data_IF_824636002181
#
_entry.id   IF_824636002181
#
_cell.length_a   1.000
_cell.length_b   1.000
_cell.length_c   1.000
_cell.angle_alpha   90.00
_cell.angle_beta   90.00
_cell.angle_gamma   90.00
#
_symmetry.space_group_name_H-M   'P 1'
#
loop_
_entity.id
_entity.type
_entity.pdbx_description
1 polymer ?
#
# COMPACT_ATOMS: atom_id res chain seq x y z
N UNK A 1 -54.82 8.56 -0.56
CA UNK A 1 -54.32 8.91 1.36
C UNK A 1 -53.61 7.92 1.95
N UNK A 2 -53.81 6.63 2.18
CA UNK A 2 -53.59 6.03 3.05
C UNK A 2 -52.40 4.80 2.02
N UNK A 3 -52.83 4.79 0.55
CA UNK A 3 -51.72 4.64 -0.16
C UNK A 3 -50.49 5.06 -1.14
N UNK A 4 -51.16 6.40 -0.27
CA UNK A 4 -49.95 7.27 -1.30
C UNK A 4 -48.88 7.26 0.29
N UNK A 5 -49.23 7.80 1.41
CA UNK A 5 -48.30 7.43 2.78
C UNK A 5 -47.53 6.29 2.55
N UNK A 6 -48.39 4.99 2.18
CA UNK A 6 -47.74 3.40 2.28
C UNK A 6 -46.37 3.25 0.62
N UNK A 7 -47.26 3.99 0.04
CA UNK A 7 -46.12 4.35 -1.10
C UNK A 7 -44.63 5.34 -0.88
N UNK A 8 -45.16 6.49 -0.03
CA UNK A 8 -43.89 7.21 0.57
C UNK A 8 -42.87 6.43 1.42
N UNK A 9 -43.09 5.67 2.05
CA UNK A 9 -43.02 5.06 3.02
C UNK A 9 -42.05 3.74 2.50
N UNK A 10 -42.43 3.25 1.55
CA UNK A 10 -41.80 2.54 0.60
C UNK A 10 -40.78 3.10 -0.24
N UNK A 11 -40.62 4.25 -0.42
CA UNK A 11 -39.94 4.78 -1.54
C UNK A 11 -38.82 5.65 -0.41
N UNK A 12 -38.76 5.68 0.78
CA UNK A 12 -38.06 6.35 2.11
C UNK A 12 -37.04 5.23 2.07
N UNK A 13 -37.47 4.19 2.79
CA UNK A 13 -36.87 3.04 3.32
C UNK A 13 -36.51 1.81 2.23
N UNK A 14 -36.11 2.67 0.28
CA UNK A 14 -35.92 1.75 -0.52
C UNK A 14 -34.61 3.24 -0.50
N UNK A 15 -34.73 4.15 -0.65
CA UNK A 15 -33.67 5.26 -0.20
C UNK A 15 -32.20 4.99 0.58
N UNK A 16 -33.18 4.66 1.97
CA UNK A 16 -31.80 4.46 2.93
C UNK A 16 -31.64 3.03 2.78
N UNK A 17 -31.98 2.07 2.55
CA UNK A 17 -31.16 0.76 2.09
C UNK A 17 -30.19 1.06 0.79
N UNK A 18 -30.41 1.55 0.28
CA UNK A 18 -29.33 2.09 -0.80
C UNK A 18 -28.59 2.91 -0.48
N UNK A 19 -28.68 3.83 0.35
CA UNK A 19 -27.29 4.45 0.96
C UNK A 19 -26.91 3.80 2.10
N UNK A 20 -27.42 3.19 2.93
CA UNK A 20 -26.42 2.04 3.72
C UNK A 20 -26.41 1.29 3.04
N UNK A 21 -26.41 0.89 1.83
CA UNK A 21 -25.42 -0.26 0.59
C UNK A 21 -24.43 0.37 0.33
N UNK A 22 -24.49 1.76 -0.28
CA UNK A 22 -23.76 2.15 -0.73
C UNK A 22 -22.28 3.05 0.28
N UNK A 23 -23.03 3.21 1.50
CA UNK A 23 -21.89 3.35 2.75
C UNK A 23 -20.93 2.32 3.46
N UNK A 24 -21.45 1.13 3.08
CA UNK A 24 -20.65 0.01 3.56
C UNK A 24 -20.02 -0.66 2.48
N UNK A 25 -20.05 -0.61 1.23
CA UNK A 25 -19.46 -0.50 0.11
C UNK A 25 -18.08 0.17 -0.34
N UNK A 26 -18.38 1.68 -0.17
CA UNK A 26 -17.41 2.61 0.07
C UNK A 26 -16.57 2.31 1.63
N UNK A 27 -16.68 1.57 2.57
CA UNK A 27 -16.42 1.68 3.67
C UNK A 27 -15.40 0.49 3.73
N UNK A 28 -15.72 -0.69 3.18
CA UNK A 28 -15.15 -1.93 2.50
C UNK A 28 -14.08 -1.72 1.22
N UNK A 29 -14.29 -0.69 0.37
CA UNK A 29 -13.54 -0.03 -0.50
C UNK A 29 -12.50 0.79 0.43
N UNK A 30 -12.44 1.46 0.91
CA UNK A 30 -11.41 2.18 1.78
C UNK A 30 -10.78 1.05 2.41
N UNK A 31 -10.74 0.34 3.16
CA UNK A 31 -10.05 -0.75 3.73
C UNK A 31 -9.15 -1.83 3.08
N UNK A 32 -10.02 -2.09 1.59
CA UNK A 32 -9.42 -2.80 1.17
C UNK A 32 -8.03 -2.09 0.08
N UNK A 33 -8.43 -0.66 -0.11
CA UNK A 33 -7.57 0.36 -0.28
C UNK A 33 -6.22 0.26 0.61
N UNK A 34 -6.72 0.44 1.70
CA UNK A 34 -5.65 0.69 2.77
C UNK A 34 -4.93 -0.53 2.42
N UNK A 35 -5.15 -1.72 2.80
CA UNK A 35 -4.35 -3.26 2.64
C UNK A 35 -3.93 -2.96 1.59
N UNK A 36 -4.19 -3.05 0.11
CA UNK A 36 -3.28 -3.10 -0.93
C UNK A 36 -2.16 -1.99 -0.63
N UNK A 37 -2.37 -0.71 -0.44
CA UNK A 37 -1.50 0.28 -0.41
C UNK A 37 -0.14 -0.18 0.35
N UNK A 38 -0.47 -0.56 1.67
CA UNK A 38 0.30 -1.22 2.51
C UNK A 38 1.41 -2.25 2.36
N UNK A 39 0.51 -3.32 1.55
CA UNK A 39 0.58 -4.91 0.73
C UNK A 39 2.18 -4.23 -0.29
N UNK A 40 1.36 -3.22 -1.41
CA UNK A 40 2.56 -2.89 -2.39
C UNK A 40 3.39 -1.96 -1.51
N UNK A 41 3.28 -1.18 -0.80
CA UNK A 41 4.25 -0.73 -0.04
C UNK A 41 5.57 -1.35 0.22
N UNK A 42 4.92 -2.50 1.62
CA UNK A 42 5.87 -3.42 2.00
C UNK A 42 6.58 -4.17 0.56
N UNK A 43 5.76 -4.93 -0.26
CA UNK A 43 6.39 -5.69 -0.92
C UNK A 43 7.70 -4.63 -2.15
N UNK A 44 7.26 -3.49 -2.72
CA UNK A 44 8.00 -2.41 -3.00
C UNK A 44 9.46 -2.17 -2.84
N UNK A 45 9.07 -1.99 -1.38
CA UNK A 45 10.36 -1.61 -0.15
C UNK A 45 11.35 -3.46 -0.18
N UNK A 46 10.50 -4.28 -0.09
CA UNK A 46 11.42 -5.38 -0.06
C UNK A 46 12.29 -5.91 -1.43
N UNK A 47 11.56 -5.64 -2.56
CA UNK A 47 12.47 -5.65 -3.79
C UNK A 47 13.58 -4.48 -4.15
N UNK A 48 13.00 -3.26 -3.59
CA UNK A 48 14.27 -2.37 -3.76
C UNK A 48 15.55 -2.56 -2.88
N UNK A 49 15.17 -3.57 -1.26
CA UNK A 49 16.39 -3.93 -0.66
C UNK A 49 17.21 -5.05 -0.64
N UNK A 50 16.29 -6.05 -1.56
CA UNK A 50 16.86 -7.19 -2.44
C UNK A 50 17.79 -6.33 -3.86
N UNK A 51 17.16 -5.44 -4.47
CA UNK A 51 18.09 -4.92 -5.54
C UNK A 51 19.53 -4.20 -5.49
N UNK A 52 19.08 -3.15 -4.41
CA UNK A 52 20.41 -2.45 -3.33
C UNK A 52 21.52 -3.76 -2.98
N UNK A 53 20.72 -4.23 -2.32
CA UNK A 53 22.10 -5.58 -2.03
C UNK A 53 23.19 -6.35 -3.01
N UNK A 54 22.08 -6.53 -3.48
CA UNK A 54 22.61 -7.13 -5.22
C UNK A 54 23.62 -6.55 -6.17
N UNK A 55 23.13 -4.92 -6.16
CA UNK A 55 24.22 -3.84 -7.00
C UNK A 55 25.31 -3.97 -6.13
N UNK A 56 25.06 -3.46 -4.71
CA UNK A 56 26.22 -3.36 -3.65
C UNK A 56 27.14 -4.78 -4.09
N UNK A 57 27.01 -5.67 -4.08
CA UNK A 57 27.46 -6.92 -3.68
C UNK A 57 28.48 -6.65 -5.24
N UNK A 58 27.65 -6.58 -6.05
CA UNK A 58 28.07 -6.83 -7.72
C UNK A 58 29.65 -5.78 -7.93
N UNK A 59 28.96 -4.32 -7.27
CA UNK A 59 29.40 -3.99 -7.39
C UNK A 59 30.53 -3.40 -6.52
N UNK A 60 30.95 -3.86 -5.35
CA UNK A 60 31.89 -3.99 -4.70
C UNK A 60 32.91 -5.24 -4.83
N UNK A 61 32.45 -6.21 -5.39
CA UNK A 61 33.14 -7.34 -6.02
C UNK A 61 33.88 -7.06 -6.85
N UNK A 62 33.17 -6.17 -8.17
CA UNK A 62 34.16 -5.48 -9.22
C UNK A 62 34.64 -4.77 -9.38
N UNK A 63 34.77 -3.72 -7.98
CA UNK A 63 35.48 -2.84 -7.78
C UNK A 63 36.58 -3.32 -6.70
N UNK A 64 37.75 -3.87 -6.73
CA UNK A 64 38.37 -4.11 -5.36
C UNK A 64 39.07 -3.69 -4.40
N UNK A 65 39.25 -3.52 -3.33
CA UNK A 65 39.92 -2.11 -2.50
C UNK A 65 39.22 -1.11 -1.98
N UNK A 66 39.75 -0.19 -1.66
CA UNK A 66 39.44 0.72 -0.39
C UNK A 66 37.96 1.44 -1.19
N UNK A 67 37.69 1.63 -2.49
CA UNK A 67 36.76 2.12 -3.29
C UNK A 67 35.60 0.98 -3.22
N UNK A 68 35.81 -0.04 -3.50
CA UNK A 68 34.46 -1.81 -3.27
C UNK A 68 33.81 -1.10 -1.96
N UNK A 69 34.92 -0.94 -1.10
CA UNK A 69 34.68 -0.71 0.65
C UNK A 69 34.03 -0.06 1.21
N UNK A 70 33.96 1.27 0.14
CA UNK A 70 32.92 2.60 0.47
C UNK A 70 31.88 2.22 -0.31
N UNK A 71 31.92 1.68 -1.48
CA UNK A 71 30.64 1.67 -2.14
C UNK A 71 29.33 0.19 -1.12
N UNK A 72 29.76 -0.42 -0.77
CA UNK A 72 29.48 -1.38 0.23
C UNK A 72 28.51 -1.01 1.48
N UNK A 73 29.88 -0.04 1.91
CA UNK A 73 28.86 0.69 3.49
C UNK A 73 28.07 1.52 3.05
N UNK A 74 28.28 2.35 1.72
CA UNK A 74 27.06 3.53 1.22
C UNK A 74 26.01 2.73 0.96
N UNK A 75 26.02 1.83 0.32
CA UNK A 75 24.54 1.16 0.02
C UNK A 75 23.86 0.34 1.60
N UNK A 76 24.54 -0.38 2.42
CA UNK A 76 24.47 -0.41 3.19
C UNK A 76 23.44 0.39 4.87
N UNK A 77 24.21 1.44 4.50
CA UNK A 77 23.43 2.66 5.17
C UNK A 77 22.33 3.15 4.61
N UNK A 78 22.27 3.38 3.58
CA UNK A 78 21.18 3.41 2.57
C UNK A 78 19.89 2.32 2.63
N UNK A 79 20.28 1.35 2.54
CA UNK A 79 19.11 0.06 3.15
C UNK A 79 18.81 0.18 4.38
N UNK A 80 19.55 -0.01 5.38
CA UNK A 80 19.16 0.15 7.16
C UNK A 80 18.29 1.79 7.08
N UNK A 81 18.08 2.94 6.46
CA UNK A 81 17.63 4.01 6.67
C UNK A 81 16.07 3.49 5.96
N UNK A 82 16.24 2.59 4.66
CA UNK A 82 14.96 1.97 4.39
C UNK A 82 14.53 0.88 5.99
N UNK A 83 14.94 0.35 6.29
CA UNK A 83 14.54 0.19 7.67
C UNK A 83 13.82 1.04 8.51
N UNK A 84 13.42 1.90 8.11
CA UNK A 84 12.90 2.57 9.55
C UNK A 84 11.82 3.70 8.47
N UNK A 85 11.74 2.97 6.90
CA UNK A 85 10.29 4.04 6.99
C UNK A 85 9.36 2.33 6.83
#
# INVERSE_FOLDING_TARGET
MLDDVTKDLKKTAQKEAIASAIGHSMNQKIQTNKQNAKQTGETKLSELKTNMATVSESMGNSVKGQFGKKVKKAFKKQSESLDKF
#
